data_IF_190536050348
#
_entry.id   IF_190536050348
#
_cell.length_a   1.000
_cell.length_b   1.000
_cell.length_c   1.000
_cell.angle_alpha   90.00
_cell.angle_beta   90.00
_cell.angle_gamma   90.00
#
_symmetry.space_group_name_H-M   'P 1'
#
loop_
_entity.id
_entity.type
_entity.pdbx_description
1 polymer ?
#
# COMPACT_ATOMS: atom_id res chain seq x y z
N UNK A 1 63.37 47.84 2.11
CA UNK A 1 63.66 46.96 1.16
C UNK A 1 62.70 45.55 1.13
N UNK A 2 62.09 45.47 0.87
CA UNK A 2 61.11 44.00 -0.40
C UNK A 2 60.85 42.92 0.83
N UNK A 3 59.75 42.11 0.73
CA UNK A 3 58.53 42.66 -0.12
C UNK A 3 57.95 41.36 0.36
N UNK A 4 56.14 41.16 0.15
CA UNK A 4 55.54 40.03 0.27
C UNK A 4 55.52 38.88 -0.71
N UNK A 5 54.79 37.73 0.01
CA UNK A 5 53.01 38.05 -0.68
C UNK A 5 52.42 36.93 0.50
N UNK A 6 51.35 37.60 0.52
CA UNK A 6 49.96 37.13 1.06
C UNK A 6 49.52 35.54 0.40
N UNK A 7 48.87 34.30 1.59
CA UNK A 7 48.43 33.44 0.76
C UNK A 7 47.21 33.53 1.64
N UNK A 8 46.20 33.52 0.89
CA UNK A 8 44.57 33.41 1.36
C UNK A 8 44.19 32.05 1.80
N UNK A 9 44.04 31.24 2.88
CA UNK A 9 43.60 30.41 3.06
C UNK A 9 42.02 30.64 3.33
N UNK A 10 40.69 29.68 2.77
CA UNK A 10 39.39 30.07 2.51
C UNK A 10 39.39 28.93 3.78
N UNK A 11 38.50 29.67 4.67
CA UNK A 11 37.79 28.50 6.01
C UNK A 11 37.53 27.88 5.14
N UNK A 12 37.22 26.48 5.31
CA UNK A 12 36.12 25.58 4.94
C UNK A 12 34.79 25.56 5.40
N UNK A 13 34.56 25.33 4.71
CA UNK A 13 32.64 25.69 5.37
C UNK A 13 32.34 24.29 6.04
N UNK A 14 32.65 23.86 7.27
CA UNK A 14 32.32 23.08 8.00
C UNK A 14 30.47 23.22 7.68
N UNK A 15 30.31 21.63 7.33
CA UNK A 15 28.94 21.52 7.32
C UNK A 15 28.33 20.82 8.58
N UNK A 16 27.71 22.00 9.44
CA UNK A 16 26.81 22.26 10.53
C UNK A 16 25.54 21.04 10.25
N UNK A 17 26.03 19.52 10.64
CA UNK A 17 25.02 18.28 10.50
C UNK A 17 23.99 19.08 11.70
N UNK A 18 23.48 19.64 11.82
CA UNK A 18 22.30 19.67 12.38
C UNK A 18 21.22 18.45 12.98
N UNK A 19 21.90 17.74 14.13
CA UNK A 19 20.89 17.22 14.82
C UNK A 19 19.57 18.01 15.16
N UNK A 20 18.70 17.62 14.60
CA UNK A 20 17.23 18.34 14.82
C UNK A 20 16.89 17.30 15.89
N UNK A 21 17.86 17.41 17.44
CA UNK A 21 16.94 17.03 18.39
C UNK A 21 15.84 17.78 18.89
N UNK A 22 14.51 16.96 18.40
CA UNK A 22 13.01 16.58 18.52
C UNK A 22 12.83 17.21 19.32
N UNK A 23 11.75 18.66 20.03
CA UNK A 23 11.83 19.04 21.62
C UNK A 23 11.01 17.67 22.02
N UNK A 24 11.16 17.54 23.08
CA UNK A 24 10.39 16.26 23.63
C UNK A 24 9.27 17.19 24.32
N UNK A 25 8.19 16.82 23.92
CA UNK A 25 6.78 17.63 24.53
C UNK A 25 6.32 17.32 25.96
N UNK A 26 6.05 18.17 27.21
CA UNK A 26 5.19 17.38 28.12
C UNK A 26 4.10 17.01 27.44
N UNK A 27 3.03 17.30 28.78
CA UNK A 27 1.57 17.01 28.84
C UNK A 27 1.01 18.42 27.46
N UNK A 28 0.09 17.80 26.42
CA UNK A 28 -0.50 18.92 25.17
C UNK A 28 -1.67 18.41 25.59
N UNK A 29 -2.43 19.46 25.18
CA UNK A 29 -4.20 20.32 25.05
C UNK A 29 -5.25 19.13 24.07
N UNK A 30 -4.08 19.84 22.88
CA UNK A 30 -4.61 19.33 22.25
C UNK A 30 -3.35 18.60 20.66
N UNK A 31 -3.85 17.32 20.49
CA UNK A 31 -2.80 16.20 20.12
C UNK A 31 -3.09 16.48 18.54
N UNK A 32 -4.52 17.28 18.47
CA UNK A 32 -3.60 17.34 16.33
C UNK A 32 -3.28 18.65 16.27
N UNK A 33 -2.89 19.44 16.82
CA UNK A 33 -2.13 20.45 16.35
C UNK A 33 -0.63 20.53 16.54
N UNK A 34 0.04 19.14 16.89
CA UNK A 34 1.14 18.88 17.00
C UNK A 34 1.65 17.52 15.90
N UNK A 35 0.35 17.23 14.52
CA UNK A 35 0.63 16.47 13.91
C UNK A 35 1.38 17.34 12.67
N UNK A 36 2.45 16.25 12.31
CA UNK A 36 3.05 17.22 11.09
C UNK A 36 1.86 17.30 9.72
N UNK A 37 2.08 17.62 8.80
CA UNK A 37 1.81 17.48 7.20
C UNK A 37 3.15 16.34 6.93
N UNK A 38 2.56 15.59 6.33
CA UNK A 38 2.88 14.16 5.68
C UNK A 38 4.15 13.45 6.99
N UNK A 39 3.41 13.10 7.79
CA UNK A 39 4.19 12.26 9.15
C UNK A 39 4.35 11.06 8.38
N UNK A 40 3.66 10.40 7.81
CA UNK A 40 3.79 9.07 7.57
C UNK A 40 5.02 8.91 6.59
N UNK A 41 5.87 10.02 6.16
CA UNK A 41 6.84 9.69 5.46
C UNK A 41 7.93 9.53 6.59
N UNK A 42 7.38 9.83 8.29
CA UNK A 42 9.37 9.76 8.71
C UNK A 42 8.76 8.70 10.22
N UNK A 43 7.16 7.82 9.97
CA UNK A 43 7.15 7.08 11.28
C UNK A 43 7.37 5.90 10.74
N UNK A 44 7.66 5.01 9.82
CA UNK A 44 7.92 3.50 9.08
C UNK A 44 9.21 3.61 9.32
N UNK A 45 9.67 3.53 10.22
CA UNK A 45 11.06 2.90 10.69
C UNK A 45 11.45 1.50 10.86
N UNK A 46 12.80 1.87 11.60
CA UNK A 46 13.46 0.77 12.65
C UNK A 46 12.68 0.88 14.33
N UNK A 47 11.66 1.77 14.40
CA UNK A 47 11.08 1.44 15.77
C UNK A 47 9.67 1.11 15.62
N UNK A 48 9.48 1.95 14.35
CA UNK A 48 8.12 1.01 13.92
C UNK A 48 7.81 -0.74 14.37
N UNK A 49 8.97 -0.89 13.39
CA UNK A 49 9.09 -2.55 13.29
C UNK A 49 9.20 -3.15 14.67
N UNK A 50 9.64 -2.35 15.59
CA UNK A 50 9.62 -2.30 17.29
C UNK A 50 8.60 -2.40 18.07
N UNK A 51 8.05 -1.38 17.82
CA UNK A 51 6.27 -1.05 18.26
C UNK A 51 5.31 -2.05 18.21
N UNK A 52 5.31 -2.77 17.12
CA UNK A 52 4.01 -3.26 16.64
C UNK A 52 4.82 -4.51 15.78
N UNK A 53 5.82 -5.09 16.87
CA UNK A 53 6.08 -6.24 16.06
C UNK A 53 5.86 -7.83 16.26
N UNK A 54 4.38 -7.61 17.57
CA UNK A 54 3.92 -8.74 17.71
C UNK A 54 2.60 -8.67 16.21
N UNK A 55 2.75 -7.78 15.52
CA UNK A 55 1.69 -8.00 14.44
C UNK A 55 2.08 -7.94 13.20
N UNK A 56 3.35 -7.36 12.83
CA UNK A 56 3.90 -7.06 11.66
C UNK A 56 4.94 -8.04 11.47
N UNK A 57 5.98 -8.37 12.95
CA UNK A 57 6.70 -9.54 12.49
C UNK A 57 6.02 -10.85 12.86
N UNK A 58 5.05 -11.45 13.24
CA UNK A 58 3.82 -12.46 13.61
C UNK A 58 3.90 -13.08 12.74
N UNK A 59 4.69 -14.65 12.15
CA UNK A 59 4.59 -15.15 10.95
C UNK A 59 3.18 -16.15 11.08
N UNK A 60 2.81 -16.21 11.88
CA UNK A 60 1.36 -17.20 12.06
C UNK A 60 0.39 -16.31 11.72
N UNK A 61 0.29 -15.21 12.39
CA UNK A 61 -0.80 -13.79 11.90
C UNK A 61 -0.47 -13.74 10.23
N UNK A 62 0.26 -13.46 9.78
CA UNK A 62 1.01 -13.19 7.95
C UNK A 62 0.47 -14.46 7.80
N UNK A 63 0.36 -15.78 7.66
CA UNK A 63 0.00 -16.75 6.82
C UNK A 63 -1.57 -17.09 7.47
N UNK A 64 -1.99 -16.61 8.51
CA UNK A 64 -3.47 -16.66 7.91
C UNK A 64 -4.26 -15.71 7.43
N UNK A 65 -3.43 -14.60 7.62
CA UNK A 65 -4.21 -13.52 6.75
C UNK A 65 -3.78 -13.62 5.02
N UNK A 66 -2.94 -13.77 4.69
CA UNK A 66 -2.57 -14.55 3.48
C UNK A 66 -3.33 -15.53 2.34
N UNK A 67 -3.71 -16.61 3.81
CA UNK A 67 -4.49 -17.77 3.11
C UNK A 67 -5.28 -17.31 3.05
N UNK A 68 -6.56 -16.34 3.69
CA UNK A 68 -8.06 -15.87 3.66
C UNK A 68 -7.75 -15.27 2.50
N UNK A 69 -6.66 -13.51 2.61
CA UNK A 69 -7.33 -13.04 1.14
C UNK A 69 -6.51 -13.28 0.02
N UNK A 70 -5.85 -14.51 0.30
CA UNK A 70 -5.88 -15.31 -1.63
C UNK A 70 -7.25 -16.14 -1.50
N UNK A 71 -7.88 -16.93 -0.56
CA UNK A 71 -8.99 -17.41 -1.47
C UNK A 71 -10.02 -16.51 -1.85
N UNK A 72 -10.30 -15.60 -0.66
CA UNK A 72 -11.33 -14.64 -0.93
C UNK A 72 -11.04 -13.79 -2.32
N UNK A 73 -9.76 -13.20 -3.34
CA UNK A 73 -9.56 -13.47 -4.18
C UNK A 73 -9.70 -14.31 -5.24
N UNK A 74 -9.33 -14.90 -5.32
CA UNK A 74 -9.46 -16.43 -5.70
C UNK A 74 -8.34 -15.86 -6.63
N UNK A 75 -6.97 -16.36 -6.07
CA UNK A 75 -5.82 -15.83 -6.90
C UNK A 75 -5.23 -17.06 -7.89
N UNK A 76 -5.06 -17.42 -8.97
CA UNK A 76 -4.39 -18.13 -9.69
C UNK A 76 -2.67 -17.59 -9.59
N UNK A 77 -1.82 -18.96 -9.86
CA UNK A 77 -0.49 -19.11 -9.21
C UNK A 77 0.39 -18.34 -10.10
N UNK A 78 -0.26 -17.76 -11.50
CA UNK A 78 0.08 -16.86 -12.75
C UNK A 78 -0.53 -15.56 -12.34
N UNK A 79 -1.04 -15.12 -11.34
CA UNK A 79 -1.70 -13.93 -11.19
C UNK A 79 -0.74 -12.86 -10.92
N UNK A 80 -0.68 -11.45 -11.33
CA UNK A 80 0.30 -10.60 -10.92
C UNK A 80 -0.43 -9.93 -10.09
N UNK A 81 -0.06 -9.68 -8.69
CA UNK A 81 -0.30 -9.19 -7.80
C UNK A 81 0.37 -7.76 -6.94
N UNK A 82 -0.06 -6.75 -7.03
CA UNK A 82 0.10 -6.06 -6.21
C UNK A 82 0.10 -5.71 -4.57
N UNK A 83 0.65 -5.22 -3.65
CA UNK A 83 0.58 -5.34 -2.52
C UNK A 83 1.22 -3.96 -2.09
N UNK A 84 0.11 -3.10 -2.32
CA UNK A 84 0.60 -1.58 -2.06
C UNK A 84 0.58 -1.10 -0.42
N UNK A 85 1.53 -0.22 -0.17
CA UNK A 85 1.68 0.18 0.95
C UNK A 85 2.16 -1.70 1.76
N UNK A 86 3.33 -1.97 0.72
CA UNK A 86 3.55 -3.43 1.43
C UNK A 86 4.18 -3.58 2.88
N UNK A 87 5.10 -2.58 3.22
CA UNK A 87 6.12 -2.06 4.38
C UNK A 87 7.47 -2.77 4.38
N UNK A 88 7.87 -3.65 4.99
CA UNK A 88 8.66 -4.93 5.03
C UNK A 88 8.51 -6.27 4.11
N UNK A 89 7.35 -6.31 3.47
CA UNK A 89 7.43 -6.93 2.43
C UNK A 89 6.60 -8.50 3.31
N UNK A 90 5.93 -8.64 4.65
CA UNK A 90 5.27 -9.44 5.20
C UNK A 90 4.58 -10.35 4.23
N UNK A 91 3.92 -9.76 3.79
CA UNK A 91 2.50 -10.52 3.11
C UNK A 91 2.77 -10.89 1.75
N UNK A 92 3.78 -10.02 0.90
CA UNK A 92 4.29 -10.14 -0.24
C UNK A 92 4.98 -11.34 -0.54
N UNK A 93 5.96 -11.88 0.72
CA UNK A 93 6.92 -13.06 0.71
C UNK A 93 5.96 -14.59 1.14
N UNK A 94 5.12 -14.37 1.91
CA UNK A 94 4.61 -15.22 2.32
C UNK A 94 3.64 -15.76 0.99
N UNK A 95 2.74 -14.46 -0.02
CA UNK A 95 2.43 -14.70 -1.31
C UNK A 95 3.06 -15.51 -2.17
N UNK A 96 4.55 -15.36 -2.40
CA UNK A 96 5.17 -15.77 -2.94
C UNK A 96 5.78 -17.64 -2.51
N UNK A 97 5.98 -17.58 -1.12
CA UNK A 97 6.16 -19.01 -0.02
C UNK A 97 5.12 -19.90 -0.53
N UNK A 98 4.01 -19.15 -1.13
CA UNK A 98 2.82 -20.10 -1.54
C UNK A 98 2.94 -20.17 -3.20
N UNK A 99 3.80 -19.75 -3.58
CA UNK A 99 3.75 -20.23 -5.40
C UNK A 99 2.95 -19.02 -5.92
N UNK A 100 2.47 -18.07 -5.35
CA UNK A 100 2.66 -17.07 -6.71
C UNK A 100 4.08 -16.17 -7.17
N UNK A 101 3.66 -15.93 -8.46
CA UNK A 101 5.52 -16.04 -9.47
C UNK A 101 5.32 -14.76 -9.67
N UNK A 102 4.25 -13.84 -9.31
CA UNK A 102 4.10 -12.48 -10.17
C UNK A 102 3.54 -11.36 -8.82
N UNK A 103 3.96 -11.51 -7.91
CA UNK A 103 4.21 -10.55 -6.94
C UNK A 103 5.08 -9.25 -6.76
N UNK A 104 4.59 -8.07 -6.46
CA UNK A 104 5.29 -6.73 -6.57
C UNK A 104 4.56 -6.17 -5.63
N UNK A 105 5.47 -5.56 -4.68
CA UNK A 105 5.39 -5.07 -3.15
C UNK A 105 6.08 -3.24 -3.79
N UNK A 106 4.73 -2.27 -3.11
CA UNK A 106 5.20 -1.18 -2.77
C UNK A 106 5.41 -0.26 -1.72
N UNK A 107 6.00 0.50 -1.67
CA UNK A 107 5.72 1.14 -0.67
C UNK A 107 6.67 2.24 -0.40
N UNK A 108 6.43 3.37 0.68
CA UNK A 108 7.04 4.67 0.57
C UNK A 108 8.60 5.13 1.38
N UNK A 109 8.72 4.24 2.57
CA UNK A 109 9.57 3.81 3.31
C UNK A 109 10.76 3.08 2.51
N UNK A 110 11.66 3.99 2.44
CA UNK A 110 13.30 3.87 1.91
C UNK A 110 13.58 2.56 2.76
N UNK A 111 13.51 2.50 4.26
CA UNK A 111 14.24 1.54 5.19
C UNK A 111 13.29 0.44 4.85
N UNK A 112 12.04 0.14 5.13
CA UNK A 112 11.24 -0.75 4.70
C UNK A 112 11.20 -1.72 3.63
N UNK A 113 11.43 -1.22 2.56
CA UNK A 113 11.65 -1.72 0.81
C UNK A 113 13.42 -1.76 0.99
N UNK A 114 14.60 -1.79 2.01
CA UNK A 114 15.37 -1.99 1.56
C UNK A 114 15.16 -3.46 2.62
N UNK A 115 15.01 -3.64 3.73
CA UNK A 115 14.38 -4.53 4.38
C UNK A 115 13.49 -6.04 3.86
N UNK A 116 12.87 -5.29 3.01
CA UNK A 116 11.77 -6.34 1.85
C UNK A 116 13.04 -6.73 1.08
N UNK A 117 13.83 -5.81 0.27
CA UNK A 117 14.76 -6.83 -0.66
C UNK A 117 15.38 -7.46 -0.19
N UNK A 118 16.06 -6.98 0.96
CA UNK A 118 17.10 -7.91 2.02
C UNK A 118 16.85 -9.26 2.32
N UNK A 119 15.25 -9.62 2.92
CA UNK A 119 14.30 -10.61 3.24
C UNK A 119 14.31 -11.58 1.54
N UNK A 120 13.76 -10.58 0.71
CA UNK A 120 13.20 -11.90 -0.35
C UNK A 120 14.83 -12.02 -1.51
N UNK A 121 15.69 -11.44 -1.38
CA UNK A 121 17.13 -12.16 -1.49
C UNK A 121 17.99 -13.49 -0.67
N UNK A 122 17.75 -12.99 0.52
CA UNK A 122 18.15 -14.11 1.38
C UNK A 122 17.05 -15.38 1.10
N UNK A 123 16.25 -14.98 1.24
CA UNK A 123 15.25 -16.73 0.50
C UNK A 123 14.94 -17.15 -0.99
N UNK A 124 15.31 -16.22 -1.70
CA UNK A 124 15.71 -16.51 -3.43
C UNK A 124 13.72 -16.57 -3.50
N UNK A 125 13.23 -15.67 -3.20
CA UNK A 125 11.76 -15.50 -3.50
C UNK A 125 11.61 -14.05 -4.72
N UNK A 126 10.93 -14.63 -5.92
CA UNK A 126 10.77 -14.05 -7.00
C UNK A 126 10.10 -12.62 -7.26
N UNK A 127 10.42 -11.95 -5.78
CA UNK A 127 8.97 -10.54 -5.49
C UNK A 127 9.86 -9.00 -5.90
N UNK A 128 9.36 -8.35 -6.68
CA UNK A 128 9.94 -7.28 -6.60
C UNK A 128 9.37 -6.08 -5.80
N UNK A 129 10.12 -5.49 -4.92
CA UNK A 129 9.64 -4.12 -4.41
C UNK A 129 10.43 -2.88 -4.46
N UNK A 130 9.16 -1.84 -5.02
CA UNK A 130 9.87 -0.66 -5.59
C UNK A 130 9.47 0.58 -4.07
N UNK A 131 10.54 1.12 -4.07
CA UNK A 131 9.69 2.66 -2.95
C UNK A 131 8.99 3.40 -4.31
N UNK A 132 7.85 3.83 -3.57
CA UNK A 132 6.92 4.93 -4.21
C UNK A 132 5.79 5.59 -3.74
N UNK A 133 5.19 6.04 -4.10
CA UNK A 133 3.87 7.07 -3.47
C UNK A 133 2.56 6.14 -4.15
N UNK A 134 1.31 6.08 -3.45
CA UNK A 134 0.20 5.36 -3.67
C UNK A 134 -0.61 6.07 -4.55
N UNK A 135 -0.28 7.11 -4.15
CA UNK A 135 -1.19 8.59 -5.41
C UNK A 135 -0.52 8.96 -6.59
N UNK A 136 0.26 8.04 -6.86
CA UNK A 136 0.87 7.98 -8.16
C UNK A 136 1.85 6.73 -8.78
N UNK A 137 0.97 5.85 -8.79
CA UNK A 137 1.86 4.51 -9.09
C UNK A 137 2.78 5.09 -10.44
N UNK A 138 4.20 3.81 -10.76
CA UNK A 138 4.63 3.75 -11.32
C UNK A 138 4.93 2.38 -12.59
N UNK A 139 3.68 1.80 -12.44
CA UNK A 139 2.77 1.22 -13.59
C UNK A 139 2.33 1.43 -14.45
N UNK A 140 1.71 0.43 -15.70
CA UNK A 140 0.99 0.92 -17.09
C UNK A 140 -0.07 0.75 -16.59
N UNK A 141 -1.53 1.14 -16.97
CA UNK A 141 -2.36 0.99 -16.44
C UNK A 141 -3.35 -0.43 -16.47
N UNK A 142 -3.87 -1.50 -16.32
CA UNK A 142 -4.11 -2.39 -16.51
C UNK A 142 -2.75 -3.61 -16.40
N UNK A 143 -2.25 -3.58 -15.63
CA UNK A 143 -1.49 -4.55 -15.14
C UNK A 143 -1.29 -5.38 -14.22
N UNK A 144 -2.20 -5.22 -13.50
CA UNK A 144 -2.06 -6.34 -12.27
C UNK A 144 -3.95 -7.04 -12.40
N UNK A 145 -3.89 -8.33 -12.27
CA UNK A 145 -5.29 -9.21 -11.73
C UNK A 145 -5.64 -8.97 -10.43
N UNK A 146 -4.92 -8.42 -9.47
CA UNK A 146 -5.29 -7.87 -8.31
C UNK A 146 -4.32 -7.24 -7.28
N UNK A 147 -5.02 -5.96 -6.72
CA UNK A 147 -4.09 -5.07 -5.80
C UNK A 147 -4.70 -5.34 -4.24
N UNK A 148 -3.62 -5.39 -3.66
CA UNK A 148 -3.95 -5.18 -1.83
C UNK A 148 -3.26 -4.27 -1.12
N UNK A 149 -4.62 -3.75 -0.79
CA UNK A 149 -3.23 -2.50 0.90
C UNK A 149 -4.10 -3.25 1.93
N UNK A 150 -3.62 -3.49 2.48
CA UNK A 150 -3.33 -4.52 4.07
C UNK A 150 -2.87 -3.92 5.03
N UNK A 151 -3.03 -4.60 6.89
CA UNK A 151 -2.63 -3.80 7.14
C UNK A 151 -2.99 -2.51 7.88
N UNK A 152 -4.24 -1.96 7.87
CA UNK A 152 -4.59 -0.86 8.14
C UNK A 152 -3.81 0.66 7.33
N UNK A 153 -3.25 -0.06 6.34
CA UNK A 153 -2.60 0.92 5.15
C UNK A 153 -2.80 2.20 4.43
N UNK A 154 -4.00 2.94 4.79
CA UNK A 154 -5.11 3.36 3.91
C UNK A 154 -5.86 4.82 5.21
N UNK A 155 -5.91 5.94 4.10
CA UNK A 155 -5.96 6.55 5.73
C UNK A 155 -5.39 7.81 5.81
N UNK A 156 -4.16 7.84 5.75
CA UNK A 156 -3.16 8.31 6.04
C UNK A 156 -2.62 9.88 5.57
N UNK A 157 -3.29 10.00 4.27
CA UNK A 157 -3.15 11.84 3.90
C UNK A 157 -4.05 12.58 4.27
N UNK A 158 -3.64 13.71 4.40
CA UNK A 158 -4.03 14.74 4.68
C UNK A 158 -5.77 15.11 4.45
N UNK A 159 -5.93 14.97 3.55
CA UNK A 159 -7.41 15.25 2.76
C UNK A 159 -7.96 13.83 2.15
N UNK A 160 -9.59 13.62 2.54
CA UNK A 160 -10.20 12.42 1.35
C UNK A 160 -9.80 12.50 0.21
N UNK A 161 -9.54 13.63 -0.57
CA UNK A 161 -9.27 13.55 -1.57
C UNK A 161 -8.05 12.52 -2.34
N UNK A 162 -7.13 12.65 -1.73
CA UNK A 162 -5.48 12.07 -1.78
C UNK A 162 -5.81 10.64 -1.04
N UNK A 163 -6.61 10.29 -0.07
CA UNK A 163 -7.72 8.68 -0.24
C UNK A 163 -7.42 8.15 -1.37
N UNK A 164 -9.03 9.29 -1.78
CA UNK A 164 -9.67 8.73 -2.84
C UNK A 164 -9.26 8.95 -4.60
N UNK A 165 -7.88 9.37 -4.43
CA UNK A 165 -6.38 9.72 -5.55
C UNK A 165 -6.13 8.27 -5.75
N UNK A 166 -5.46 7.48 -4.23
CA UNK A 166 -5.06 5.99 -4.04
C UNK A 166 -5.68 5.43 -5.23
N UNK A 167 -7.60 5.06 -4.52
CA UNK A 167 -8.21 4.68 -5.13
C UNK A 167 -7.84 4.33 -6.58
N UNK A 168 -8.32 5.48 -6.96
CA UNK A 168 -7.88 6.50 -9.15
C UNK A 168 -6.73 5.20 -9.30
N UNK A 169 -5.55 5.43 -8.79
CA UNK A 169 -4.52 4.78 -9.07
C UNK A 169 -4.46 3.17 -9.39
N UNK A 170 -4.97 2.99 -8.33
CA UNK A 170 -5.46 1.95 -7.89
C UNK A 170 -6.30 0.59 -9.09
N UNK A 171 -7.36 1.32 -9.02
CA UNK A 171 -8.71 1.64 -10.61
C UNK A 171 -7.83 1.48 -11.87
N UNK A 172 -7.27 2.08 -11.98
CA UNK A 172 -5.82 2.29 -13.15
C UNK A 172 -5.12 1.12 -13.38
N UNK A 173 -4.76 0.68 -12.48
CA UNK A 173 -3.55 -0.23 -12.71
C UNK A 173 -3.79 -1.60 -12.80
N UNK A 174 -5.21 -1.56 -11.96
CA UNK A 174 -6.07 -3.24 -11.95
C UNK A 174 -5.80 -3.51 -13.56
N UNK A 175 -6.58 -4.44 -13.78
CA UNK A 175 -6.76 -4.96 -15.57
C UNK A 175 -8.33 -4.86 -15.48
N UNK A 176 -8.97 -4.74 -16.87
CA UNK A 176 -10.41 -5.30 -16.35
C UNK A 176 -10.97 -6.57 -15.80
N UNK A 177 -11.91 -6.19 -14.76
CA UNK A 177 -12.15 -7.54 -13.64
C UNK A 177 -11.02 -7.91 -13.18
N UNK A 178 -10.37 -7.00 -12.98
CA UNK A 178 -9.38 -7.05 -11.94
C UNK A 178 -9.75 -6.61 -10.72
N UNK A 179 -9.16 -6.95 -9.19
CA UNK A 179 -9.83 -7.24 -7.63
C UNK A 179 -9.21 -6.23 -7.37
N UNK A 180 -9.76 -5.28 -6.04
CA UNK A 180 -8.79 -5.07 -5.17
C UNK A 180 -9.40 -5.39 -3.21
N UNK A 181 -8.43 -5.74 -3.02
CA UNK A 181 -8.63 -6.17 -1.34
C UNK A 181 -8.09 -4.77 -0.96
N UNK A 182 -9.05 -4.35 0.38
CA UNK A 182 -8.43 -3.42 1.27
C UNK A 182 -9.27 -3.92 2.82
N UNK A 183 -7.76 -4.00 3.65
CA UNK A 183 -8.21 -4.08 4.99
C UNK A 183 -7.58 -3.33 5.89
N UNK A 184 -8.96 -2.35 6.52
CA UNK A 184 -8.60 -1.28 7.24
C UNK A 184 -9.25 -1.48 8.39
N UNK A 185 -9.00 -0.42 9.45
CA UNK A 185 -9.31 -0.58 10.69
C UNK A 185 -10.89 -0.27 10.63
N UNK A 186 -11.92 -0.94 11.58
CA UNK A 186 -13.37 -0.78 11.86
C UNK A 186 -13.16 1.32 12.02
N UNK A 187 -13.90 2.22 11.48
CA UNK A 187 -13.94 3.77 11.66
C UNK A 187 -14.98 3.61 12.76
N UNK A 188 -15.98 2.87 12.54
CA UNK A 188 -17.21 2.98 13.09
C UNK A 188 -17.09 2.32 14.64
N UNK A 189 -16.41 1.34 14.91
CA UNK A 189 -16.03 0.50 15.83
C UNK A 189 -15.04 1.67 17.00
N UNK A 190 -13.82 2.29 16.14
CA UNK A 190 -13.08 3.03 16.40
C UNK A 190 -13.18 4.55 17.09
N UNK A 191 -14.30 5.18 16.19
CA UNK A 191 -14.58 6.45 17.02
C UNK A 191 -15.64 6.29 18.38
N UNK A 192 -16.21 5.12 18.53
CA UNK A 192 -16.75 4.84 20.33
C UNK A 192 -15.98 4.10 20.92
N UNK A 193 -15.03 3.42 20.76
CA UNK A 193 -14.32 2.55 21.92
C UNK A 193 -12.85 2.65 21.49
N UNK A 194 -12.19 3.71 21.15
CA UNK A 194 -10.81 3.81 21.13
C UNK A 194 -10.50 3.93 22.37
N UNK A 195 -8.81 3.80 23.00
CA UNK A 195 -8.69 3.87 24.02
C UNK A 195 -7.88 5.01 24.14
N UNK A 196 -8.35 6.22 24.94
CA UNK A 196 -7.58 7.51 25.09
C UNK A 196 -6.13 7.18 25.23
N UNK A 197 -5.59 6.48 26.08
CA UNK A 197 -4.62 5.93 27.11
C UNK A 197 -4.24 5.05 26.88
N UNK A 198 -2.88 4.23 26.50
CA UNK A 198 -2.56 3.33 26.79
C UNK A 198 -1.05 3.04 26.60
N UNK A 199 -0.43 1.94 27.67
CA UNK A 199 1.28 2.16 27.41
C UNK A 199 1.25 0.33 27.45
N UNK A 200 2.43 -0.19 27.53
CA UNK A 200 3.00 -1.73 27.05
C UNK A 200 4.56 -1.37 27.15
N UNK A 201 4.80 -2.23 27.40
CA UNK A 201 6.41 -3.02 27.59
C UNK A 201 6.83 -3.78 25.95
N UNK A 202 7.56 -2.90 25.33
CA UNK A 202 7.75 -3.51 23.63
C UNK A 202 8.37 -4.55 23.85
N UNK A 203 9.65 -4.35 24.84
CA UNK A 203 10.75 -5.34 24.89
C UNK A 203 11.38 -5.07 26.70
N UNK A 204 12.65 -5.93 26.89
CA UNK A 204 12.66 -5.48 28.00
C UNK A 204 13.68 -3.95 28.42
N UNK A 205 13.77 -3.50 27.55
CA UNK A 205 14.25 -1.92 27.83
C UNK A 205 13.31 -1.05 27.67
N UNK A 206 12.25 -1.55 26.12
CA UNK A 206 11.73 -0.34 25.58
C UNK A 206 10.32 0.07 26.01
N UNK A 207 9.44 0.65 26.38
CA UNK A 207 7.89 0.65 26.98
C UNK A 207 7.41 2.15 26.39
N UNK A 208 5.93 1.61 25.53
CA UNK A 208 5.44 2.74 24.73
C UNK A 208 3.87 3.41 25.68
N UNK A 209 4.19 4.60 25.27
CA UNK A 209 2.96 5.21 25.86
C UNK A 209 2.02 5.99 24.90
N UNK A 210 0.88 5.71 24.69
CA UNK A 210 -0.09 6.30 23.81
C UNK A 210 -1.16 7.39 24.46
N UNK A 211 -1.51 8.30 23.16
CA UNK A 211 -2.63 9.42 23.59
C UNK A 211 -3.18 9.15 22.38
N UNK A 212 -4.79 8.90 22.46
CA UNK A 212 -5.27 8.79 21.32
C UNK A 212 -6.57 10.51 21.26
N UNK A 213 -7.05 11.20 20.42
CA UNK A 213 -8.34 11.77 20.44
C UNK A 213 -8.87 12.04 19.17
N UNK A 214 -10.34 12.12 19.05
CA UNK A 214 -10.64 12.55 17.54
C UNK A 214 -10.58 13.28 17.51
N UNK A 215 -9.71 13.56 15.80
CA UNK A 215 -9.66 15.24 15.31
C UNK A 215 -10.98 16.05 15.88
N UNK A 216 -10.88 17.24 15.11
CA UNK A 216 -11.78 18.47 16.21
C UNK A 216 -13.20 18.24 14.48
N UNK A 217 -13.21 17.68 13.51
CA UNK A 217 -14.13 17.21 12.85
C UNK A 217 -14.64 15.60 13.15
N UNK A 218 -14.20 15.03 13.92
CA UNK A 218 -14.32 13.26 14.26
C UNK A 218 -13.80 12.70 13.24
N UNK A 219 -13.59 12.87 12.12
CA UNK A 219 -12.91 12.04 11.09
C UNK A 219 -11.83 11.35 10.74
N UNK A 220 -10.71 11.46 11.80
CA UNK A 220 -9.42 11.16 12.46
C UNK A 220 -9.32 10.54 13.67
N UNK A 221 -8.76 9.47 13.88
CA UNK A 221 -7.81 9.31 15.09
C UNK A 221 -6.76 9.80 15.16
N UNK A 222 -6.36 10.96 15.95
CA UNK A 222 -5.04 11.40 16.32
C UNK A 222 -4.34 10.58 17.62
N UNK A 223 -3.16 10.25 17.06
CA UNK A 223 -2.42 9.55 18.31
C UNK A 223 -1.04 10.10 18.44
N UNK A 224 -0.93 10.33 19.54
CA UNK A 224 0.56 10.53 20.04
C UNK A 224 1.23 9.11 20.63
N UNK A 225 2.73 8.97 19.87
CA UNK A 225 3.43 7.68 21.00
C UNK A 225 4.44 8.26 21.55
N UNK A 226 4.98 8.12 22.82
CA UNK A 226 5.82 8.29 23.13
C UNK A 226 6.80 7.32 23.73
N UNK A 227 7.77 6.85 23.02
CA UNK A 227 8.46 5.52 23.37
C UNK A 227 9.60 6.10 24.16
N UNK A 228 9.81 5.12 25.25
CA UNK A 228 10.61 5.69 26.12
C UNK A 228 11.60 3.90 26.18
N UNK A 229 13.24 4.38 26.16
CA UNK A 229 14.18 3.56 26.94
C UNK A 229 14.57 3.35 28.41
N UNK A 230 14.50 1.84 28.82
CA UNK A 230 14.88 2.18 30.11
C UNK A 230 16.48 2.81 30.65
N UNK A 231 17.16 2.65 29.83
CA UNK A 231 18.93 3.71 30.13
C UNK A 231 18.53 4.60 29.50
N UNK A 232 17.93 5.06 28.50
CA UNK A 232 18.81 6.29 27.63
C UNK A 232 16.74 7.45 27.77
N UNK A 233 16.09 6.89 28.35
CA UNK A 233 14.23 8.33 28.62
C UNK A 233 14.06 8.28 27.34
N UNK A 234 13.44 8.70 26.72
CA UNK A 234 12.44 8.86 26.02
C UNK A 234 13.26 9.08 24.47
N UNK A 235 12.81 8.18 23.39
CA UNK A 235 13.50 7.74 22.63
C UNK A 235 12.74 8.63 20.85
N UNK A 236 11.54 8.26 21.10
CA UNK A 236 10.63 9.36 20.36
C UNK A 236 9.24 9.78 20.99
N UNK A 237 9.33 10.87 20.67
CA UNK A 237 7.58 11.38 20.87
C UNK A 237 7.16 12.05 19.42
N UNK A 238 6.48 11.39 18.99
CA UNK A 238 5.62 11.37 17.74
C UNK A 238 3.95 11.07 17.41
N UNK A 239 3.32 11.92 16.62
CA UNK A 239 2.43 12.21 16.68
C UNK A 239 1.86 12.02 14.85
N UNK A 240 0.51 11.27 14.96
CA UNK A 240 0.18 10.58 13.75
C UNK A 240 -1.13 10.55 13.68
N UNK A 241 -1.94 10.91 12.48
CA UNK A 241 -3.69 10.94 12.39
C UNK A 241 -3.65 9.57 11.16
N UNK A 242 -4.92 9.00 11.46
CA UNK A 242 -5.13 8.22 10.31
C UNK A 242 -6.67 8.61 10.15
N UNK A 243 -7.46 8.64 9.20
CA UNK A 243 -8.82 9.02 8.76
C UNK A 243 -9.36 7.40 9.07
N UNK A 244 -10.45 7.39 9.55
CA UNK A 244 -11.30 6.26 10.35
C UNK A 244 -12.32 6.44 9.24
N UNK A 245 -12.17 5.34 8.60
CA UNK A 245 -13.24 4.56 7.80
C UNK A 245 -14.79 3.49 8.25
N UNK A 246 -15.63 3.95 8.02
CA UNK A 246 -16.70 3.37 8.54
C UNK A 246 -16.82 2.44 7.24
N UNK A 247 -18.13 1.57 7.48
CA UNK A 247 -18.29 0.49 6.45
C UNK A 247 -18.93 1.09 5.21
N UNK A 248 -20.13 2.16 5.26
CA UNK A 248 -20.61 2.72 4.10
C UNK A 248 -19.24 3.75 3.63
N UNK A 249 -18.79 4.77 4.29
CA UNK A 249 -17.91 5.62 4.46
C UNK A 249 -16.88 4.84 2.99
N UNK A 250 -16.52 3.78 3.34
CA UNK A 250 -15.19 2.89 2.59
C UNK A 250 -16.03 2.60 1.44
N UNK A 251 -17.24 1.60 1.51
CA UNK A 251 -17.86 2.04 0.37
C UNK A 251 -18.24 2.74 -0.52
N UNK A 252 -18.58 3.56 -0.45
CA UNK A 252 -19.00 5.07 -0.94
C UNK A 252 -17.60 5.94 -1.61
N UNK A 253 -16.68 5.54 -0.81
CA UNK A 253 -15.38 5.75 -1.61
C UNK A 253 -14.72 5.25 -2.81
N UNK A 254 -14.91 3.56 -2.83
CA UNK A 254 -14.46 3.13 -3.56
C UNK A 254 -15.18 2.64 -4.44
N UNK A 255 -17.01 3.37 -4.46
CA UNK A 255 -17.73 3.59 -5.70
C UNK A 255 -17.01 4.96 -6.46
N UNK A 256 -17.14 5.91 -5.74
CA UNK A 256 -16.18 7.17 -6.01
C UNK A 256 -15.27 6.95 -6.64
N UNK A 257 -13.81 5.89 -6.85
CA UNK A 257 -13.00 5.76 -7.54
C UNK A 257 -13.54 5.02 -9.13
N UNK A 258 -14.87 4.22 -8.83
CA UNK A 258 -15.28 3.50 -9.69
C UNK A 258 -15.23 2.05 -9.94
N UNK A 259 -14.90 1.36 -8.53
CA UNK A 259 -15.29 0.31 -8.19
C UNK A 259 -16.79 0.05 -7.91
N UNK A 260 -17.07 -1.64 -8.44
CA UNK A 260 -18.29 -1.99 -8.37
C UNK A 260 -18.27 -3.07 -7.26
N UNK A 261 -19.31 -4.04 -6.85
CA UNK A 261 -19.50 -4.89 -6.22
C UNK A 261 -18.56 -4.84 -4.88
N UNK A 262 -18.64 -4.13 -4.46
CA UNK A 262 -17.98 -3.61 -2.87
C UNK A 262 -18.69 -4.50 -1.75
N UNK A 263 -18.06 -5.82 -1.57
CA UNK A 263 -18.41 -6.49 -0.69
C UNK A 263 -17.73 -6.60 0.65
N UNK A 264 -18.30 -6.75 2.21
CA UNK A 264 -17.30 -6.79 2.96
C UNK A 264 -17.80 -8.15 3.37
N UNK A 265 -16.57 -9.08 3.44
CA UNK A 265 -16.08 -10.63 4.00
C UNK A 265 -16.27 -10.54 5.24
N UNK A 266 -15.95 -9.87 6.04
CA UNK A 266 -16.11 -9.65 7.73
C UNK A 266 -15.05 -9.17 8.33
N UNK A 267 -15.47 -9.23 9.34
CA UNK A 267 -14.28 -8.68 10.37
C UNK A 267 -12.88 -9.49 10.92
N UNK A 268 -11.81 -8.67 10.83
CA UNK A 268 -10.59 -9.80 11.23
C UNK A 268 -10.28 -9.05 12.55
N UNK A 269 -10.41 -9.49 13.56
CA UNK A 269 -9.40 -9.60 14.85
C UNK A 269 -8.07 -10.06 14.64
N UNK A 270 -7.06 -9.39 15.21
CA UNK A 270 -6.03 -9.65 15.63
C UNK A 270 -5.60 -10.19 17.07
N UNK A 271 -5.12 -11.30 17.37
CA UNK A 271 -4.68 -11.45 18.62
C UNK A 271 -3.56 -11.41 18.75
N UNK A 272 -2.56 -10.39 19.91
CA UNK A 272 -1.40 -10.41 20.23
C UNK A 272 -1.46 -10.80 21.51
N UNK A 273 0.01 -11.23 21.94
CA UNK A 273 0.22 -12.22 23.21
C UNK A 273 0.54 -11.06 23.80
N UNK A 274 0.95 -9.95 23.63
CA UNK A 274 1.49 -9.05 24.46
C UNK A 274 0.33 -8.47 25.39
N UNK A 275 -0.61 -8.90 25.55
CA UNK A 275 -1.64 -8.24 26.33
C UNK A 275 -2.02 -6.79 26.34
N UNK A 276 -2.21 -6.11 25.06
CA UNK A 276 -2.26 -4.61 24.88
C UNK A 276 -3.33 -4.32 24.36
N UNK A 277 -3.65 -2.96 23.92
CA UNK A 277 -4.17 -2.27 23.27
C UNK A 277 -3.46 -2.24 22.10
N UNK A 278 -4.02 -3.11 21.02
CA UNK A 278 -3.81 -3.11 19.43
C UNK A 278 -4.50 -1.96 19.13
N UNK A 279 -4.86 -0.95 19.25
CA UNK A 279 -4.93 0.28 18.82
C UNK A 279 -6.14 -0.15 17.61
N UNK A 280 -5.24 0.45 16.33
CA UNK A 280 -6.16 0.34 14.93
C UNK A 280 -6.35 -1.23 14.42
N UNK A 281 -5.47 -2.05 15.37
CA UNK A 281 -5.43 -3.63 14.51
C UNK A 281 -6.40 -4.46 15.17
N UNK A 282 -7.38 -3.65 16.25
CA UNK A 282 -8.40 -4.79 16.93
C UNK A 282 -9.37 -5.44 16.27
N UNK A 283 -9.88 -4.58 15.62
CA UNK A 283 -10.63 -4.94 14.46
C UNK A 283 -10.56 -3.89 13.10
N UNK A 284 -10.69 -5.20 12.19
CA UNK A 284 -10.69 -4.45 10.92
C UNK A 284 -11.42 -4.94 9.68
N UNK A 285 -11.44 -4.12 9.01
CA UNK A 285 -13.00 -4.49 8.26
C UNK A 285 -12.23 -4.63 6.52
N UNK A 286 -12.50 -6.23 5.95
CA UNK A 286 -12.03 -6.62 5.36
C UNK A 286 -12.79 -6.52 3.95
N UNK A 287 -12.80 -5.33 2.85
CA UNK A 287 -13.40 -5.48 1.46
C UNK A 287 -12.71 -6.23 0.41
N UNK A 288 -13.37 -6.27 -0.55
CA UNK A 288 -13.04 -6.42 -2.11
C UNK A 288 -13.95 -5.87 -3.19
N UNK A 289 -13.86 -5.39 -3.94
CA UNK A 289 -14.46 -4.31 -4.73
C UNK A 289 -13.44 -4.81 -6.69
N UNK A 290 -14.38 -5.09 -7.59
CA UNK A 290 -14.33 -5.31 -8.73
C UNK A 290 -14.00 -4.23 -9.89
N UNK A 291 -13.07 -4.04 -11.01
CA UNK A 291 -13.18 -3.27 -11.73
C UNK A 291 -13.72 -3.54 -12.93
N UNK A 292 -14.69 -2.50 -13.16
CA UNK A 292 -15.18 -3.03 -14.54
C UNK A 292 -15.61 -1.77 -15.71
N UNK A 293 -14.13 -2.13 -16.90
CA UNK A 293 -13.91 -1.33 -17.66
C UNK A 293 -13.67 -2.21 -18.78
N UNK A 294 -13.16 -1.00 -19.75
CA UNK A 294 -12.90 -1.37 -20.97
C UNK A 294 -11.05 -1.70 -20.59
N UNK A 295 -10.28 -1.94 -22.09
CA UNK A 295 -9.08 -2.30 -21.90
C UNK A 295 -8.54 -1.20 -22.06
N UNK A 296 -7.51 -0.38 -21.76
CA UNK A 296 -7.10 0.96 -21.40
C UNK A 296 -5.93 0.92 -22.69
N UNK A 297 -5.94 2.09 -24.15
CA UNK A 297 -5.40 1.93 -24.73
C UNK A 297 -3.62 2.26 -24.39
N UNK A 298 -2.82 1.50 -24.94
CA UNK A 298 -1.24 1.58 -24.82
C UNK A 298 -0.91 2.71 -25.64
N UNK A 299 -0.81 3.93 -24.75
CA UNK A 299 0.27 5.41 -25.20
C UNK A 299 1.18 5.18 -25.76
N UNK A 300 2.27 4.87 -27.06
CA UNK A 300 3.28 4.98 -27.27
C UNK A 300 4.18 6.32 -27.27
N UNK A 301 4.62 6.04 -26.32
CA UNK A 301 5.98 7.36 -26.76
C UNK A 301 6.50 6.79 -28.30
N UNK A 302 6.38 7.52 -29.48
CA UNK A 302 7.13 7.31 -30.43
C UNK A 302 8.42 7.35 -30.81
N UNK A 303 8.93 6.14 -30.78
CA UNK A 303 10.49 5.75 -31.34
C UNK A 303 10.06 4.66 -32.05
N UNK A 304 10.12 4.52 -33.21
CA UNK A 304 10.49 3.09 -33.94
C UNK A 304 9.49 2.65 -34.80
N UNK A 305 9.40 2.18 -36.13
CA UNK A 305 8.51 1.30 -36.58
C UNK A 305 7.80 0.06 -35.82
N UNK A 306 6.48 0.50 -36.00
CA UNK A 306 5.18 -0.03 -35.63
C UNK A 306 4.87 -1.60 -36.46
N UNK A 307 4.93 -2.64 -36.07
CA UNK A 307 4.69 -3.91 -37.28
C UNK A 307 3.26 -3.88 -35.81
N UNK A 308 2.01 -3.30 -37.39
CA UNK A 308 0.73 -3.70 -36.86
C UNK A 308 0.18 -5.35 -36.73
N UNK A 309 -0.15 -5.46 -36.07
CA UNK A 309 -0.72 -7.10 -35.31
C UNK A 309 -2.01 -7.01 -35.15
N UNK A 310 -2.91 -7.26 -36.45
CA UNK A 310 -4.43 -7.39 -35.97
C UNK A 310 -4.43 -8.87 -36.15
N UNK A 311 -5.44 -9.37 -34.83
CA UNK A 311 -6.00 -10.18 -34.10
C UNK A 311 -7.35 -10.51 -35.25
N UNK A 312 -7.67 -10.89 -36.27
CA UNK A 312 -8.75 -11.22 -36.30
C UNK A 312 -9.47 -12.31 -35.74
N UNK A 313 -10.64 -12.50 -35.20
CA UNK A 313 -11.54 -13.15 -34.00
C UNK A 313 -12.57 -13.94 -35.63
N UNK A 314 -12.80 -15.01 -35.35
CA UNK A 314 -13.81 -15.34 -36.05
C UNK A 314 -14.19 -16.90 -35.94
N UNK A 315 -15.70 -17.09 -36.74
CA UNK A 315 -15.89 -18.58 -36.48
C UNK A 315 -15.41 -19.36 -37.26
N UNK A 316 -14.40 -20.54 -36.83
CA UNK A 316 -14.16 -21.15 -38.61
C UNK A 316 -15.09 -22.06 -39.15
N UNK A 317 -16.45 -22.38 -38.83
CA UNK A 317 -17.51 -23.21 -39.17
C UNK A 317 -18.35 -22.00 -40.40
N UNK A 318 -17.79 -20.88 -40.63
CA UNK A 318 -18.58 -20.02 -41.39
C UNK A 318 -17.43 -19.69 -42.13
N UNK A 319 -18.25 -19.84 -43.50
CA UNK A 319 -17.59 -19.78 -44.98
C UNK A 319 -17.46 -18.14 -45.37
N UNK A 320 -18.11 -17.22 -44.60
CA UNK A 320 -18.02 -15.93 -45.11
C UNK A 320 -16.66 -15.08 -44.32
N UNK A 321 -16.20 -13.98 -44.82
CA UNK A 321 -15.14 -13.43 -44.44
C UNK A 321 -15.70 -12.64 -43.13
N UNK A 322 -14.62 -12.72 -41.79
CA UNK A 322 -14.92 -12.39 -40.54
C UNK A 322 -15.33 -10.88 -40.87
N UNK A 323 -16.59 -10.46 -40.12
CA UNK A 323 -16.70 -9.43 -39.12
C UNK A 323 -15.84 -9.32 -38.11
N UNK A 324 -15.35 -8.82 -37.35
CA UNK A 324 -14.73 -8.60 -36.16
C UNK A 324 -15.65 -8.42 -35.14
N UNK A 325 -15.64 -9.22 -34.26
CA UNK A 325 -16.54 -8.93 -32.83
C UNK A 325 -16.24 -7.80 -32.14
N UNK A 326 -14.68 -7.27 -32.58
CA UNK A 326 -14.45 -6.28 -31.96
C UNK A 326 -13.60 -5.24 -33.14
N UNK A 327 -13.88 -3.99 -33.28
CA UNK A 327 -12.75 -3.54 -34.49
C UNK A 327 -11.87 -2.79 -33.21
N UNK A 328 -10.40 -3.11 -33.61
CA UNK A 328 -9.70 -1.82 -33.00
C UNK A 328 -9.33 -0.84 -33.44
N UNK A 329 -9.80 0.45 -33.17
CA UNK A 329 -9.64 1.72 -33.58
C UNK A 329 -7.94 1.82 -33.90
N UNK A 330 -7.48 2.12 -34.84
CA UNK A 330 -5.83 2.50 -35.65
C UNK A 330 -4.94 3.09 -34.31
N UNK A 331 -5.84 3.53 -33.16
CA UNK A 331 -4.91 4.20 -32.45
C UNK A 331 -4.92 3.44 -31.00
N UNK A 332 -5.59 2.12 -30.85
CA UNK A 332 -5.72 1.43 -30.04
C UNK A 332 -4.77 0.59 -29.61
N UNK A 333 -3.46 0.34 -29.43
CA UNK A 333 -2.63 -0.62 -28.75
C UNK A 333 -2.57 -1.37 -27.80
N UNK A 334 -3.04 -2.80 -27.77
CA UNK A 334 -3.14 -3.90 -26.71
C UNK A 334 -1.83 -4.21 -27.04
N UNK A 335 -1.70 -4.73 -25.70
CA UNK A 335 -0.23 -5.70 -24.94
C UNK A 335 -0.92 -6.84 -25.80
N UNK A 336 -0.07 -7.83 -26.03
CA UNK A 336 -0.26 -9.34 -26.25
C UNK A 336 -1.10 -10.00 -25.24
N UNK A 337 -0.87 -9.72 -23.83
CA UNK A 337 -1.17 -10.21 -22.55
C UNK A 337 -2.37 -9.97 -22.51
N UNK A 338 -2.40 -8.78 -22.51
CA UNK A 338 -4.00 -7.84 -23.01
C UNK A 338 -5.19 -8.42 -23.95
N UNK A 339 -4.64 -8.87 -25.03
CA UNK A 339 -5.29 -9.69 -26.31
C UNK A 339 -5.37 -11.33 -25.81
N UNK A 340 -4.72 -11.76 -25.09
CA UNK A 340 -4.29 -13.17 -24.85
C UNK A 340 -5.56 -13.30 -23.68
N UNK A 341 -5.75 -12.65 -22.78
CA UNK A 341 -6.72 -12.48 -21.33
C UNK A 341 -8.01 -11.72 -21.83
N UNK A 342 -8.20 -10.54 -22.71
CA UNK A 342 -9.78 -10.86 -23.39
C UNK A 342 -10.03 -11.96 -24.54
N UNK A 343 -9.21 -12.82 -25.11
CA UNK A 343 -9.79 -13.75 -25.89
C UNK A 343 -9.91 -15.26 -24.81
N UNK A 344 -9.41 -15.54 -23.51
CA UNK A 344 -9.37 -16.69 -22.45
C UNK A 344 -10.91 -16.48 -22.08
N UNK A 345 -11.46 -14.94 -21.98
CA UNK A 345 -12.76 -14.64 -21.52
C UNK A 345 -14.06 -14.69 -22.34
N UNK A 346 -13.41 -15.14 -23.40
CA UNK A 346 -14.67 -15.64 -24.19
C UNK A 346 -14.62 -17.37 -24.81
N UNK A 347 -15.02 -17.91 -23.77
CA UNK A 347 -15.20 -18.82 -23.84
C UNK A 347 -15.94 -19.94 -24.93
N UNK A 348 -16.22 -19.29 -26.15
CA UNK A 348 -16.92 -19.82 -27.40
C UNK A 348 -15.73 -20.12 -28.92
N UNK A 349 -14.52 -19.34 -29.13
CA UNK A 349 -14.11 -19.06 -30.16
C UNK A 349 -12.49 -19.97 -30.07
N UNK A 350 -12.55 -20.59 -30.95
CA UNK A 350 -11.15 -20.96 -31.48
C UNK A 350 -10.46 -20.35 -31.78
N UNK A 351 -8.96 -20.37 -31.41
CA UNK A 351 -8.66 -19.39 -32.44
C UNK A 351 -6.96 -20.13 -33.07
N UNK A 352 -7.14 -19.31 -34.50
CA UNK A 352 -5.87 -19.79 -35.21
C UNK A 352 -4.63 -18.70 -35.29
N UNK A 353 -3.60 -18.99 -34.72
CA UNK A 353 -1.97 -17.87 -34.98
C UNK A 353 -1.85 -17.74 -36.34
#
# INVERSE_FOLDING_TARGET
MSDKPSSSGKPAAGAKNGKNHKKILGPVANLEEHVQPEWWKGIFNSLYLKTDSDVVQDAQITRREVRWFSAILGLAPDARVLDLCCGQGRHSLEMARRGLQAVEGLDRSHFLIQKARGLARKEGLPVRFREGDARRLPYAADAFDAVMILGNSFGYFDSANEDLQVLREVFRVLKPWGKLLIDVSDGDYLRERFQPRSWEWIDDKHFVCRERALSTDGQRLISREVVTHSEKGVVADQFYAERLYGRKELRETMEAAGFSDCTLHGELATDSQRNQDLGMMERRLVFTSVVRKEWSPVRRRARGSVRHVAVVMGDPDRRDPLKPDAVFDDDDIYTIDQMKDALRRLDAYRFTF
#
